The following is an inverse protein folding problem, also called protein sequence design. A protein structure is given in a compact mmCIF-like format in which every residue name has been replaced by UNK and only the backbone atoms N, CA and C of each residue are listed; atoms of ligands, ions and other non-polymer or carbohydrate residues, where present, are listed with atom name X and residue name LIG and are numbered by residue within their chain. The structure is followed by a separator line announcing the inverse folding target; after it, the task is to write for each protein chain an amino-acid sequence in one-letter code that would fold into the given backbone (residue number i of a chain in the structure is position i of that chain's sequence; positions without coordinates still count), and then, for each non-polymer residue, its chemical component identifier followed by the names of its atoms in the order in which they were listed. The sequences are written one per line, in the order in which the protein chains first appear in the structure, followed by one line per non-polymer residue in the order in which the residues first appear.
data_IF_105124808647
#
_entry.id   IF_105124808647
#
_cell.length_a   1.000
_cell.length_b   1.000
_cell.length_c   1.000
_cell.angle_alpha   90.00
_cell.angle_beta   90.00
_cell.angle_gamma   90.00
#
_symmetry.space_group_name_H-M   'P 1'
#
loop_
_entity.id
_entity.type
_entity.pdbx_description
1 polymer ?
#
# COMPACT_ATOMS: atom_id res chain seq x y z
N UNK A 1 56.54 -2.03 18.02
CA UNK A 1 56.23 -1.89 16.38
C UNK A 1 55.08 -1.36 16.70
N UNK A 2 54.92 0.27 16.28
CA UNK A 2 53.35 0.57 16.31
C UNK A 2 53.33 0.38 14.85
N UNK A 3 52.30 0.02 14.26
CA UNK A 3 51.78 0.52 13.09
C UNK A 3 50.69 1.37 13.07
N UNK A 4 50.98 2.92 12.71
CA UNK A 4 49.89 4.08 12.29
C UNK A 4 48.99 3.22 11.38
N UNK A 5 47.69 3.00 12.10
CA UNK A 5 46.82 3.33 11.19
C UNK A 5 45.76 4.29 10.91
N UNK A 6 46.84 5.60 10.88
CA UNK A 6 45.63 6.65 10.62
C UNK A 6 44.18 6.57 10.23
N UNK A 7 43.37 6.96 10.84
CA UNK A 7 42.20 6.86 10.31
C UNK A 7 42.35 7.78 9.37
N UNK A 8 41.89 7.47 8.25
CA UNK A 8 41.56 8.57 7.15
C UNK A 8 40.06 9.00 7.65
N UNK A 9 39.98 10.32 8.39
CA UNK A 9 38.89 11.02 8.53
C UNK A 9 39.35 12.22 7.38
N UNK A 10 38.97 11.25 6.01
CA UNK A 10 38.34 12.23 4.81
C UNK A 10 37.49 13.31 5.64
N UNK A 11 37.79 14.58 4.99
CA UNK A 11 36.94 16.10 5.41
C UNK A 11 35.62 15.75 4.68
N UNK A 12 34.58 16.33 5.02
CA UNK A 12 33.07 15.78 4.29
C UNK A 12 33.35 16.72 3.08
N UNK A 13 33.16 16.11 1.96
CA UNK A 13 33.38 16.52 1.02
C UNK A 13 32.99 18.14 0.76
N UNK A 14 33.77 19.20 1.27
CA UNK A 14 33.23 20.62 1.27
C UNK A 14 33.27 21.42 -0.42
N UNK A 15 33.14 20.28 -1.39
CA UNK A 15 33.77 20.70 -2.37
C UNK A 15 32.82 21.04 -2.80
N UNK A 16 32.02 22.53 -3.21
CA UNK A 16 30.54 22.61 -3.68
C UNK A 16 30.05 22.25 -4.94
N UNK A 17 31.14 21.38 -5.94
CA UNK A 17 30.49 20.26 -6.59
C UNK A 17 29.56 18.93 -6.31
N UNK A 18 30.82 18.42 -5.10
CA UNK A 18 30.15 17.40 -4.19
C UNK A 18 28.47 17.93 -3.54
N UNK A 19 27.95 19.02 -3.02
CA UNK A 19 27.15 19.34 -2.37
C UNK A 19 25.96 19.89 -3.53
N UNK A 20 26.80 20.52 -4.72
CA UNK A 20 25.48 20.20 -6.18
C UNK A 20 25.18 19.02 -6.78
N UNK A 21 26.10 18.22 -6.92
CA UNK A 21 25.93 17.02 -7.46
C UNK A 21 24.66 16.22 -5.91
N UNK A 22 24.89 16.18 -5.22
CA UNK A 22 24.25 15.45 -4.64
C UNK A 22 22.77 16.47 -4.06
N UNK A 23 22.46 17.56 -4.69
CA UNK A 23 21.77 18.28 -4.56
C UNK A 23 20.53 18.10 -5.89
N UNK A 24 21.17 18.00 -6.73
CA UNK A 24 20.45 18.03 -7.27
C UNK A 24 19.86 16.03 -7.70
N UNK A 25 20.61 15.14 -7.17
CA UNK A 25 20.62 13.69 -7.11
C UNK A 25 18.90 13.74 -5.93
N UNK A 26 19.24 14.46 -4.61
CA UNK A 26 18.44 14.67 -3.98
C UNK A 26 17.23 15.51 -4.76
N UNK A 27 16.94 16.19 -5.32
CA UNK A 27 15.98 16.71 -6.06
C UNK A 27 15.31 15.57 -7.26
N UNK A 28 16.00 15.04 -7.68
CA UNK A 28 15.69 13.90 -8.66
C UNK A 28 15.27 12.42 -7.85
N UNK A 29 15.08 12.18 -6.96
CA UNK A 29 14.73 11.09 -6.19
C UNK A 29 13.32 11.70 -5.66
N UNK A 30 13.54 13.27 -5.34
CA UNK A 30 12.27 13.35 -4.60
C UNK A 30 11.12 13.27 -5.93
N UNK A 31 11.24 14.16 -7.26
CA UNK A 31 10.83 13.99 -8.40
C UNK A 31 10.11 12.38 -8.52
N UNK A 32 11.32 11.58 -8.45
CA UNK A 32 10.76 10.11 -8.76
C UNK A 32 9.37 9.56 -7.62
N UNK A 33 9.79 9.99 -6.52
CA UNK A 33 9.19 9.66 -5.86
C UNK A 33 7.23 10.27 -5.41
N UNK A 34 7.75 11.36 -5.82
CA UNK A 34 6.29 12.20 -6.24
C UNK A 34 5.73 11.32 -7.71
N UNK A 35 6.70 11.03 -8.48
CA UNK A 35 5.76 11.01 -10.01
C UNK A 35 5.00 8.92 -9.59
N UNK A 36 6.12 8.28 -8.70
CA UNK A 36 5.64 7.07 -8.29
C UNK A 36 4.28 7.53 -7.04
N UNK A 37 4.17 8.04 -6.40
CA UNK A 37 2.97 8.44 -5.89
C UNK A 37 1.28 8.64 -6.14
N UNK A 38 1.81 9.73 -7.43
CA UNK A 38 0.57 9.82 -7.82
C UNK A 38 -0.06 8.60 -8.74
N UNK A 39 1.12 8.02 -9.51
CA UNK A 39 0.40 6.68 -9.96
C UNK A 39 -0.48 5.39 -8.89
N UNK A 40 0.05 5.84 -7.75
CA UNK A 40 -0.76 5.10 -6.60
C UNK A 40 -1.86 5.36 -6.43
N UNK A 41 -2.34 7.08 -6.67
CA UNK A 41 -3.72 7.67 -6.00
C UNK A 41 -4.30 7.00 -7.22
N UNK A 42 -3.95 6.72 -8.20
CA UNK A 42 -4.58 7.16 -9.19
C UNK A 42 -5.55 5.37 -9.68
N UNK A 43 -4.74 4.22 -8.76
CA UNK A 43 -5.32 3.16 -8.92
C UNK A 43 -6.41 2.62 -8.07
N UNK A 44 -6.73 3.43 -6.95
CA UNK A 44 -7.12 3.49 -6.09
C UNK A 44 -8.60 4.19 -6.30
N UNK A 45 -8.41 5.21 -6.78
CA UNK A 45 -9.17 5.81 -7.62
C UNK A 45 -9.94 5.45 -8.92
N UNK A 46 -9.22 4.44 -9.35
CA UNK A 46 -10.17 3.70 -10.53
C UNK A 46 -11.02 2.38 -10.11
N UNK A 47 -10.33 1.85 -8.95
CA UNK A 47 -11.21 1.30 -7.85
C UNK A 47 -12.66 1.83 -7.41
N UNK A 48 -12.51 3.14 -6.94
CA UNK A 48 -13.50 3.67 -6.64
C UNK A 48 -14.47 3.82 -7.48
N UNK A 49 -14.28 4.58 -8.54
CA UNK A 49 -15.08 4.59 -9.49
C UNK A 49 -15.55 2.95 -10.68
N UNK A 50 -14.80 2.07 -10.83
CA UNK A 50 -15.39 1.05 -11.00
C UNK A 50 -16.60 0.15 -10.03
N UNK A 51 -16.02 0.62 -9.01
CA UNK A 51 -16.99 0.19 -7.71
C UNK A 51 -18.65 0.87 -7.97
N UNK A 52 -18.48 2.32 -7.72
CA UNK A 52 -18.99 2.57 -8.35
C UNK A 52 -20.20 2.67 -9.09
N UNK A 53 -19.73 2.52 -10.35
CA UNK A 53 -20.26 1.92 -11.51
C UNK A 53 -21.01 0.71 -11.34
N UNK A 54 -20.39 0.14 -11.11
CA UNK A 54 -20.92 -1.74 -10.91
C UNK A 54 -22.06 -1.18 -9.77
N UNK A 55 -22.27 -0.76 -8.36
CA UNK A 55 -22.79 -0.40 -7.88
C UNK A 55 -24.43 0.65 -8.06
N UNK A 56 -23.82 1.34 -9.07
CA UNK A 56 -25.07 2.10 -9.87
C UNK A 56 -25.91 0.64 -10.91
N UNK A 57 -25.18 0.58 -11.40
CA UNK A 57 -25.98 -0.54 -12.34
C UNK A 57 -26.87 -1.86 -11.82
N UNK A 58 -26.24 -2.35 -10.55
CA UNK A 58 -26.91 -3.30 -9.48
C UNK A 58 -27.84 -2.95 -8.86
N UNK A 59 -28.14 -1.36 -8.34
CA UNK A 59 -29.20 -1.35 -7.93
C UNK A 59 -30.31 -0.20 -8.64
N UNK A 60 -29.38 -0.30 -9.66
CA UNK A 60 -30.92 0.15 -10.72
C UNK A 60 -31.42 -0.70 -11.79
N UNK A 61 -30.73 -1.47 -11.90
CA UNK A 61 -31.33 -3.04 -12.82
C UNK A 61 -31.90 -4.25 -11.61
N UNK A 62 -33.40 -4.11 -11.46
CA UNK A 62 -33.31 -5.11 -10.79
C UNK A 62 -33.06 -6.75 -10.73
N UNK A 63 -33.15 -6.83 -12.58
CA UNK A 63 -32.52 -8.27 -13.23
C UNK A 63 -31.29 -8.50 -13.16
N UNK A 64 -30.37 -7.39 -12.85
CA UNK A 64 -28.92 -7.79 -12.90
C UNK A 64 -28.55 -8.71 -11.59
N UNK A 65 -28.10 -10.35 -11.75
CA UNK A 65 -27.94 -10.95 -10.81
C UNK A 65 -26.86 -10.16 -9.72
N UNK A 66 -26.77 -10.86 -8.10
CA UNK A 66 -26.04 -10.10 -7.90
C UNK A 66 -24.32 -11.12 -7.69
N UNK A 67 -24.09 -11.54 -8.52
CA UNK A 67 -22.79 -12.04 -8.85
C UNK A 67 -21.86 -10.64 -9.81
N UNK A 68 -22.61 -9.65 -9.92
CA UNK A 68 -21.80 -8.77 -10.46
C UNK A 68 -20.87 -8.47 -9.19
N UNK A 69 -21.05 -8.32 -7.80
CA UNK A 69 -20.27 -7.99 -6.88
C UNK A 69 -19.13 -9.11 -6.74
N UNK A 70 -18.75 -9.89 -7.21
CA UNK A 70 -17.83 -10.97 -7.55
C UNK A 70 -16.69 -10.26 -8.62
N UNK A 71 -17.14 -9.94 -9.38
CA UNK A 71 -16.85 -9.14 -10.61
C UNK A 71 -15.92 -7.90 -9.96
N UNK A 72 -16.79 -7.59 -9.24
CA UNK A 72 -16.59 -6.22 -8.61
C UNK A 72 -15.12 -6.53 -7.39
N UNK A 73 -15.47 -7.29 -6.67
CA UNK A 73 -14.53 -8.29 -5.68
C UNK A 73 -12.56 -8.17 -6.77
N UNK A 74 -13.09 -9.14 -7.87
CA UNK A 74 -11.76 -9.34 -8.52
C UNK A 74 -11.80 -7.87 -9.34
N UNK A 75 -12.23 -7.38 -9.84
CA UNK A 75 -11.56 -6.15 -10.18
C UNK A 75 -10.71 -4.73 -9.38
N UNK A 76 -11.37 -5.01 -7.86
CA UNK A 76 -10.62 -4.51 -6.86
C UNK A 76 -9.35 -4.67 -6.58
N UNK A 77 -9.17 -6.44 -6.76
CA UNK A 77 -8.47 -7.43 -6.06
C UNK A 77 -7.05 -7.13 -7.50
N UNK A 78 -7.80 -6.87 -8.63
CA UNK A 78 -6.54 -6.85 -9.53
C UNK A 78 -6.23 -4.78 -9.23
N UNK A 79 -6.79 -4.20 -8.87
CA UNK A 79 -6.52 -2.82 -9.14
C UNK A 79 -5.04 -3.00 -7.72
N UNK A 80 -5.63 -3.42 -6.65
CA UNK A 80 -5.05 -4.04 -5.00
C UNK A 80 -3.43 -4.40 -5.36
N UNK A 81 -3.24 -5.41 -6.54
CA UNK A 81 -2.62 -6.15 -7.15
C UNK A 81 -1.57 -5.28 -7.36
N UNK A 82 -1.55 -4.59 -8.91
CA UNK A 82 -1.28 -3.76 -9.51
C UNK A 82 -0.37 -2.81 -8.73
N UNK A 83 -1.12 -2.05 -8.13
CA UNK A 83 -0.85 -0.73 -7.09
C UNK A 83 0.12 -1.64 -5.72
N UNK A 84 0.34 -2.60 -5.56
CA UNK A 84 0.92 -3.32 -4.55
C UNK A 84 2.36 -3.45 -4.87
N UNK A 85 2.60 -3.66 -6.24
CA UNK A 85 3.34 -3.99 -7.31
C UNK A 85 4.38 -2.77 -7.44
N UNK A 86 3.21 -1.36 -7.89
CA UNK A 86 3.93 -0.49 -7.93
C UNK A 86 4.67 0.47 -6.35
N UNK A 87 3.96 0.47 -5.50
CA UNK A 87 4.45 0.15 -4.35
C UNK A 87 5.51 0.12 -3.70
N UNK A 88 5.78 -0.96 -4.54
CA UNK A 88 7.47 -1.72 -3.94
C UNK A 88 8.91 -0.89 -4.85
N UNK A 89 8.24 0.24 -5.48
CA UNK A 89 9.25 1.05 -6.52
C UNK A 89 9.37 2.40 -5.30
N UNK A 90 7.97 2.91 -5.06
CA UNK A 90 7.54 3.89 -4.73
C UNK A 90 8.54 3.83 -2.54
N UNK A 91 8.55 2.46 -2.58
CA UNK A 91 9.34 2.02 -1.30
C UNK A 91 10.79 2.32 -1.67
N UNK A 92 10.91 1.89 -2.66
CA UNK A 92 12.39 1.54 -2.70
C UNK A 92 12.73 3.22 -2.85
N UNK A 93 12.57 4.23 -3.55
CA UNK A 93 12.67 5.17 -3.86
C UNK A 93 12.33 5.98 -2.51
N UNK A 94 11.42 6.14 -1.91
CA UNK A 94 11.48 6.89 -0.17
C UNK A 94 12.28 6.37 0.49
N UNK A 95 12.81 5.14 0.19
CA UNK A 95 13.86 4.84 1.61
C UNK A 95 15.28 5.11 1.22
N UNK A 96 15.53 5.36 -0.13
CA UNK A 96 16.70 6.22 -0.94
C UNK A 96 16.66 7.96 -0.20
N UNK A 97 15.28 8.39 -0.34
CA UNK A 97 15.40 9.81 -0.43
C UNK A 97 15.55 10.06 1.80
N UNK A 98 14.95 8.77 2.35
CA UNK A 98 15.26 9.21 3.35
C UNK A 98 16.51 8.86 3.91
N UNK A 99 17.18 8.33 3.56
CA UNK A 99 18.83 8.05 3.55
C UNK A 99 19.50 9.52 3.13
N UNK A 100 18.79 10.12 2.17
CA UNK A 100 19.66 11.34 2.28
C UNK A 100 19.41 12.67 3.11
N UNK A 101 17.93 12.98 3.28
CA UNK A 101 17.69 13.45 4.45
C UNK A 101 18.11 12.90 5.55
N UNK A 102 18.28 11.64 5.97
CA UNK A 102 19.00 12.06 7.40
C UNK A 102 20.05 11.73 7.69
N UNK A 103 21.41 11.41 6.38
CA UNK A 103 22.65 11.58 6.42
C UNK A 103 23.27 13.02 5.00
N UNK A 104 22.17 13.41 4.91
CA UNK A 104 22.83 14.24 3.74
C UNK A 104 22.28 15.94 4.28
N UNK A 105 20.90 16.02 4.35
CA UNK A 105 20.26 17.25 4.88
C UNK A 105 20.08 17.47 6.17
N UNK A 106 20.15 17.06 7.55
CA UNK A 106 20.20 16.85 8.79
C UNK A 106 21.68 17.31 8.99
N UNK A 107 22.77 17.12 8.56
CA UNK A 107 23.91 17.67 8.81
C UNK A 107 23.91 19.23 8.52
N UNK A 108 23.57 18.95 6.93
CA UNK A 108 23.40 20.92 6.19
C UNK A 108 22.52 22.04 6.91
N UNK A 109 21.39 21.39 8.18
CA UNK A 109 20.69 21.83 8.83
C UNK A 109 20.69 22.07 10.14
N UNK A 110 21.63 21.29 10.62
CA UNK A 110 21.59 20.97 12.46
C UNK A 110 23.70 21.97 12.43
N UNK A 111 23.96 22.51 11.47
CA UNK A 111 25.45 23.02 10.93
C UNK A 111 26.32 22.83 11.98
N UNK A 112 26.38 21.27 12.64
CA UNK A 112 27.07 20.74 13.49
C UNK A 112 27.24 19.22 13.04
N UNK A 113 28.70 18.97 12.74
CA UNK A 113 28.64 17.08 12.75
C UNK A 113 29.53 16.49 13.87
N UNK A 114 29.00 15.96 14.79
CA UNK A 114 28.91 14.42 13.49
C UNK A 114 27.47 13.83 14.09
N UNK A 115 26.96 12.97 12.78
CA UNK A 115 25.47 12.00 13.53
C UNK A 115 25.95 10.54 12.64
N UNK A 116 25.95 9.52 13.31
CA UNK A 116 26.07 7.83 12.75
C UNK A 116 27.47 7.87 11.87
N UNK A 117 28.23 7.62 12.35
CA UNK A 117 29.25 6.24 11.76
C UNK A 117 28.36 5.19 11.29
N UNK A 118 28.73 5.41 9.66
CA UNK A 118 27.75 4.15 8.97
C UNK A 118 28.43 4.50 7.69
N UNK A 119 28.72 3.37 7.25
CA UNK A 119 28.88 3.66 5.56
C UNK A 119 27.55 3.68 4.47
N UNK A 120 27.02 4.89 4.66
CA UNK A 120 26.11 5.21 4.06
C UNK A 120 25.87 5.66 2.20
N UNK A 121 26.93 6.34 2.54
CA UNK A 121 27.45 6.22 0.95
C UNK A 121 28.15 5.04 0.22
N UNK A 122 28.61 4.07 0.96
CA UNK A 122 28.67 2.91 0.69
C UNK A 122 27.59 2.15 0.29
N UNK A 123 26.17 1.84 1.09
CA UNK A 123 25.22 1.93 1.06
C UNK A 123 24.22 1.74 0.03
N UNK A 124 24.51 3.29 -0.06
CA UNK A 124 23.54 4.44 -1.39
C UNK A 124 24.35 3.97 -2.64
N UNK A 125 25.68 3.63 -2.79
CA UNK A 125 26.30 3.43 -4.01
C UNK A 125 25.94 1.61 -4.31
N UNK A 126 25.36 0.95 -3.26
CA UNK A 126 25.43 -0.55 -3.61
C UNK A 126 24.18 -0.14 -3.58
N UNK A 127 22.92 0.75 -3.62
CA UNK A 127 21.52 0.45 -3.92
C UNK A 127 21.03 1.45 -5.13
N UNK A 128 22.74 1.78 -5.90
CA UNK A 128 22.53 2.52 -7.25
C UNK A 128 22.98 1.16 -8.24
N UNK A 129 24.63 0.82 -7.79
CA UNK A 129 24.61 -0.22 -8.21
C UNK A 129 23.61 -1.63 -8.49
N UNK A 130 22.95 -1.77 -7.65
CA UNK A 130 22.39 -3.17 -7.94
C UNK A 130 20.95 -2.56 -7.07
N UNK A 131 19.67 -2.23 -7.79
CA UNK A 131 18.77 -1.65 -7.24
C UNK A 131 17.94 -2.60 -6.36
N UNK A 132 17.77 -2.96 -5.40
CA UNK A 132 17.00 -4.05 -4.71
C UNK A 132 15.29 -3.63 -4.18
N UNK A 133 14.78 -4.60 -3.81
CA UNK A 133 13.19 -3.96 -3.58
C UNK A 133 13.71 -4.59 -1.87
N UNK A 134 12.82 -3.51 -1.18
CA UNK A 134 13.51 -3.60 0.13
C UNK A 134 11.89 -4.15 1.02
N UNK A 135 11.02 -4.66 0.35
CA UNK A 135 9.57 -5.29 1.09
C UNK A 135 9.49 -6.23 0.01
N UNK A 136 8.83 -7.27 0.70
CA UNK A 136 8.03 -8.21 0.01
C UNK A 136 7.15 -7.90 -1.05
N UNK A 137 6.26 -8.88 -1.71
CA UNK A 137 5.26 -8.58 -2.61
C UNK A 137 3.87 -8.51 -1.49
N UNK A 138 3.90 -9.55 -0.71
CA UNK A 138 2.95 -9.88 0.22
C UNK A 138 3.29 -9.23 0.97
N UNK A 139 3.77 -7.86 1.82
CA UNK A 139 4.10 -7.18 2.40
C UNK A 139 3.84 -5.86 2.28
N UNK A 140 3.91 -5.35 1.06
CA UNK A 140 3.12 -4.15 -0.38
C UNK A 140 1.85 -4.82 -0.16
N UNK A 141 1.45 -5.79 -0.36
CA UNK A 141 -0.09 -5.99 -0.76
C UNK A 141 -0.75 -5.94 1.02
N UNK A 142 -0.37 -6.08 1.65
CA UNK A 142 -0.77 -5.90 3.02
C UNK A 142 -0.90 -4.74 3.91
N UNK A 143 0.07 -3.90 3.54
CA UNK A 143 0.43 -2.50 3.54
C UNK A 143 -0.80 -1.76 2.88
N UNK A 144 -1.01 -1.96 1.31
CA UNK A 144 -2.20 -1.04 0.60
C UNK A 144 -3.49 -1.63 1.03
N UNK A 145 -3.74 -2.91 1.34
CA UNK A 145 -5.14 -3.32 1.66
C UNK A 145 -5.75 -2.69 2.99
N UNK A 146 -4.58 -2.79 3.68
CA UNK A 146 -5.11 -2.16 5.70
C UNK A 146 -5.01 -0.56 5.41
N UNK A 147 -4.38 0.38 4.79
CA UNK A 147 -4.62 1.64 4.37
C UNK A 147 -5.59 2.35 3.56
N UNK A 148 -5.88 1.46 2.14
CA UNK A 148 -7.03 1.88 1.31
C UNK A 148 -8.27 1.00 0.78
N UNK A 149 -7.89 -0.34 0.78
CA UNK A 149 -8.58 -0.89 0.04
C UNK A 149 -9.78 -1.83 1.40
N UNK A 150 -9.26 -1.79 2.48
CA UNK A 150 -9.95 -2.52 3.39
C UNK A 150 -11.16 -2.14 3.35
N UNK A 151 -11.32 -0.37 3.33
CA UNK A 151 -13.17 0.03 3.14
C UNK A 151 -13.65 -0.36 1.90
N UNK A 152 -13.01 -0.10 0.45
CA UNK A 152 -13.78 -0.32 -0.46
C UNK A 152 -13.83 -2.38 -0.40
N UNK A 153 -13.26 -2.83 -0.21
CA UNK A 153 -14.10 -4.61 0.12
C UNK A 153 -14.87 -4.80 1.44
N UNK A 154 -14.77 -4.09 2.29
CA UNK A 154 -16.23 -3.96 3.10
C UNK A 154 -17.13 -3.29 2.74
N UNK A 155 -17.16 -2.16 1.62
CA UNK A 155 -18.21 -1.70 1.17
C UNK A 155 -18.86 -2.60 0.13
N UNK A 156 -18.14 -3.08 -0.68
CA UNK A 156 -18.64 -4.01 -1.66
C UNK A 156 -19.34 -5.52 -1.31
N UNK A 157 -18.65 -5.82 0.11
CA UNK A 157 -19.40 -6.75 0.80
C UNK A 157 -20.46 -6.60 1.56
N UNK A 158 -20.96 -5.27 1.97
CA UNK A 158 -22.71 -4.76 2.61
C UNK A 158 -23.00 -5.08 1.20
N UNK A 159 -22.85 -4.18 0.55
CA UNK A 159 -23.45 -4.03 -1.25
C UNK A 159 -24.07 -4.94 -1.52
N UNK A 160 -23.18 -6.23 -1.38
CA UNK A 160 -22.97 -7.72 -2.33
C UNK A 160 -24.24 -8.04 -1.42
N UNK A 161 -24.23 -8.04 0.65
CA UNK A 161 -25.43 -8.88 1.19
C UNK A 161 -26.72 -7.95 0.95
N UNK A 162 -26.78 -6.64 1.24
CA UNK A 162 -27.94 -5.79 0.77
C UNK A 162 -28.51 -6.55 -0.49
N UNK A 163 -28.20 -6.40 -1.80
CA UNK A 163 -28.60 -6.85 -3.29
C UNK A 163 -29.42 -8.59 -2.93
N UNK A 164 -28.70 -9.15 -2.19
CA UNK A 164 -29.06 -10.64 -1.83
C UNK A 164 -30.49 -10.00 -1.35
N UNK A 165 -30.00 -9.62 0.23
CA UNK A 165 -31.88 -9.69 0.85
C UNK A 165 -32.24 -8.33 0.05
N UNK A 166 -32.53 -7.62 -1.06
CA UNK A 166 -33.30 -6.79 -1.87
C UNK A 166 -34.07 -7.99 -2.33
N UNK A 167 -33.45 -8.90 -3.31
CA UNK A 167 -34.28 -9.68 -4.26
C UNK A 167 -34.24 -11.14 -3.94
N UNK A 168 -34.23 -11.56 -2.72
CA UNK A 168 -34.50 -12.89 -2.10
C UNK A 168 -36.28 -13.13 -2.17
N UNK A 169 -36.34 -14.20 -2.95
CA UNK A 169 -37.70 -14.90 -2.82
C UNK A 169 -37.71 -16.45 -3.15
N UNK A 170 -38.31 -16.74 -1.78
CA UNK A 170 -39.45 -16.46 -0.56
C UNK A 170 -38.40 -15.11 0.79
N UNK A 171 -38.97 -14.27 0.76
CA UNK A 171 -38.12 -13.61 2.03
C UNK A 171 -37.47 -14.22 3.10
N UNK A 172 -35.70 -14.20 3.39
CA UNK A 172 -35.13 -14.26 4.34
C UNK A 172 -35.84 -14.79 5.69
N UNK A 173 -36.22 -15.99 6.29
CA UNK A 173 -36.64 -15.79 7.61
C UNK A 173 -35.53 -16.62 8.47
N UNK A 174 -34.86 -17.64 7.72
CA UNK A 174 -33.65 -18.72 8.25
C UNK A 174 -32.75 -18.34 7.26
N UNK A 175 -31.26 -19.32 8.37
CA UNK A 175 -30.27 -19.49 7.76
C UNK A 175 -30.22 -20.22 6.25
N UNK A 176 -31.15 -21.66 6.65
CA UNK A 176 -31.67 -21.86 5.25
C UNK A 176 -31.97 -21.57 4.16
N UNK A 177 -32.65 -20.09 4.25
CA UNK A 177 -33.77 -19.66 3.32
C UNK A 177 -32.42 -18.90 2.67
N UNK A 178 -31.31 -18.18 3.88
CA UNK A 178 -30.65 -17.25 3.32
C UNK A 178 -29.39 -17.61 2.18
N UNK A 179 -29.24 -19.09 2.87
CA UNK A 179 -28.54 -20.22 2.07
C UNK A 179 -29.21 -20.37 0.40
N UNK A 180 -30.16 -21.01 0.39
CA UNK A 180 -30.88 -20.78 -1.05
C UNK A 180 -30.76 -19.23 -1.65
N UNK A 181 -31.20 -18.35 -1.38
CA UNK A 181 -31.06 -16.80 -1.68
C UNK A 181 -29.57 -16.81 -2.35
N UNK A 182 -28.09 -17.28 -1.83
CA UNK A 182 -27.34 -17.38 -2.62
C UNK A 182 -27.25 -18.01 -3.93
N UNK A 183 -27.92 -18.88 -4.23
CA UNK A 183 -28.28 -19.37 -5.88
C UNK A 183 -28.21 -18.17 -6.79
N UNK A 184 -27.30 -18.53 -8.01
CA UNK A 184 -27.78 -17.71 -8.81
C UNK A 184 -28.14 -18.12 -9.79
N UNK A 185 -29.70 -18.74 -9.93
CA UNK A 185 -30.36 -18.70 -11.05
C UNK A 185 -30.49 -20.17 -11.36
N UNK A 186 -30.41 -21.45 -12.20
CA UNK A 186 -29.96 -22.71 -12.83
C UNK A 186 -28.50 -22.87 -13.34
N UNK A 187 -27.72 -21.27 -13.12
CA UNK A 187 -26.26 -21.24 -13.78
C UNK A 187 -25.26 -21.86 -12.36
N UNK A 188 -25.68 -20.95 -11.42
CA UNK A 188 -24.10 -21.40 -10.29
C UNK A 188 -24.85 -21.75 -8.95
N UNK A 189 -24.46 -22.78 -8.46
CA UNK A 189 -24.67 -23.06 -7.15
C UNK A 189 -24.64 -22.09 -6.12
N UNK A 190 -25.49 -21.84 -5.33
CA UNK A 190 -25.53 -21.44 -3.88
C UNK A 190 -24.02 -21.63 -2.98
N UNK A 191 -23.66 -22.38 -2.98
CA UNK A 191 -22.50 -23.15 -2.32
C UNK A 191 -20.70 -22.63 -2.81
N UNK A 192 -21.17 -22.68 -3.93
CA UNK A 192 -20.06 -21.69 -4.71
C UNK A 192 -19.91 -20.25 -4.63
N UNK A 193 -20.87 -19.82 -4.33
CA UNK A 193 -21.32 -17.92 -4.37
C UNK A 193 -21.15 -17.89 -3.07
N UNK A 194 -21.66 -18.96 -1.69
CA UNK A 194 -21.24 -18.69 -0.40
C UNK A 194 -19.33 -19.11 0.09
N UNK A 195 -18.80 -19.79 -0.82
CA UNK A 195 -17.25 -19.89 -0.59
C UNK A 195 -16.81 -18.54 -1.02
N UNK A 196 -16.74 -18.17 -2.51
CA UNK A 196 -16.71 -16.74 -2.83
C UNK A 196 -16.54 -15.86 -1.43
N UNK A 197 -17.66 -15.21 -1.30
CA UNK A 197 -18.49 -14.68 -0.34
C UNK A 197 -17.36 -14.81 1.12
N UNK A 198 -17.57 -16.11 1.42
CA UNK A 198 -16.73 -16.04 3.26
C UNK A 198 -14.79 -16.13 2.79
N UNK A 199 -14.73 -17.10 1.88
CA UNK A 199 -13.17 -16.95 0.96
C UNK A 199 -12.75 -15.27 1.03
N UNK A 200 -13.80 -14.30 0.53
CA UNK A 200 -13.28 -12.84 0.55
C UNK A 200 -13.42 -12.45 1.65
N UNK A 201 -13.86 -12.12 2.72
CA UNK A 201 -14.01 -12.01 3.75
C UNK A 201 -12.74 -12.59 4.63
N UNK A 202 -12.53 -14.19 4.82
CA UNK A 202 -11.35 -14.47 5.11
C UNK A 202 -10.33 -13.66 5.25
N UNK A 203 -10.03 -13.81 4.07
CA UNK A 203 -8.66 -13.15 3.22
C UNK A 203 -9.07 -11.41 3.54
N UNK A 204 -9.73 -10.98 3.49
CA UNK A 204 -9.34 -9.53 3.91
C UNK A 204 -9.65 -9.44 5.21
N UNK A 205 -9.97 -9.90 5.82
CA UNK A 205 -9.80 -9.49 7.85
C UNK A 205 -8.32 -10.33 7.67
N UNK A 206 -7.94 -11.61 7.16
CA UNK A 206 -6.47 -12.34 7.62
C UNK A 206 -5.90 -11.38 7.36
N UNK A 207 -5.63 -10.90 6.24
CA UNK A 207 -3.97 -10.34 5.58
C UNK A 207 -4.68 -9.15 6.53
N UNK A 208 -5.88 -8.27 6.70
CA UNK A 208 -5.65 -6.85 7.47
C UNK A 208 -5.35 -7.04 9.19
N UNK A 209 -5.84 -8.39 9.65
CA UNK A 209 -5.02 -8.81 11.10
C UNK A 209 -3.36 -8.77 10.97
N UNK A 210 -2.97 -9.81 10.29
CA UNK A 210 -1.78 -9.69 10.00
C UNK A 210 -1.50 -8.72 9.85
N UNK A 211 -1.32 -7.70 9.03
CA UNK A 211 -0.54 -6.30 8.77
C UNK A 211 -0.67 -5.59 9.57
N UNK A 212 -1.72 -5.66 10.79
CA UNK A 212 -2.28 -5.49 12.05
C UNK A 212 -0.92 -5.57 13.10
N UNK A 213 -0.81 -6.80 12.67
CA UNK A 213 0.51 -7.38 13.98
C UNK A 213 2.03 -7.43 13.38
N UNK A 214 2.00 -7.55 11.74
CA UNK A 214 3.61 -7.48 11.25
C UNK A 214 4.17 -6.26 10.72
N UNK A 215 3.15 -4.74 10.30
CA UNK A 215 3.82 -3.84 9.78
C UNK A 215 3.88 -3.16 10.86
N UNK A 216 4.98 -2.62 10.92
CA UNK A 216 4.84 -1.71 11.47
C UNK A 216 5.05 -0.25 10.79
N UNK A 217 4.40 0.83 11.55
CA UNK A 217 3.52 1.84 10.76
C UNK A 217 5.00 2.54 10.09
N UNK A 218 4.71 3.29 9.10
CA UNK A 218 5.74 4.22 8.27
C UNK A 218 6.17 5.46 9.01
N UNK A 219 5.37 5.68 10.04
CA UNK A 219 5.50 6.88 10.92
C UNK A 219 5.01 6.57 12.37
N UNK A 220 5.43 6.93 13.29
CA UNK A 220 4.89 7.18 14.67
C UNK A 220 3.81 7.95 14.94
N UNK A 221 2.83 7.53 15.13
CA UNK A 221 1.78 8.67 15.15
C UNK A 221 2.18 9.61 16.29
N UNK A 222 2.87 9.84 17.17
CA UNK A 222 3.41 10.90 17.93
C UNK A 222 4.86 10.05 18.42
N UNK A 223 5.98 10.87 18.00
CA UNK A 223 7.41 10.68 18.50
C UNK A 223 7.18 11.22 20.25
N UNK A 224 8.63 11.06 20.72
CA UNK A 224 7.76 10.99 22.26
C UNK A 224 8.16 12.51 22.68
N UNK A 225 8.82 13.06 21.26
CA UNK A 225 8.85 14.80 22.00
C UNK A 225 8.73 15.70 20.61
N UNK A 226 7.46 16.41 20.51
CA UNK A 226 7.79 17.99 20.30
C UNK A 226 6.14 18.14 20.16
N UNK A 227 5.60 19.29 20.67
CA UNK A 227 4.44 19.82 20.43
C UNK A 227 5.63 21.19 19.26
N UNK A 228 4.54 20.61 18.20
CA UNK A 228 5.11 21.52 16.89
C UNK A 228 3.59 22.10 16.24
N UNK A 229 3.09 23.54 17.09
CA UNK A 229 2.28 24.35 16.72
C UNK A 229 3.15 25.16 16.07
N UNK A 230 2.76 25.44 15.00
CA UNK A 230 3.17 26.63 14.11
C UNK A 230 2.08 26.80 13.06
#
# INVERSE_FOLDING_TARGET
MKINAMSEQHPPPSDGHYVTAMSHFYRGEVGRIMAWRARLDNTTNWAITTTSTIFTVAFSIERVPHIIFLFNVAVVGIMLWIEARRYRFYDAFRARVRMLEAHFLVPVVMQHAPMLEGDWRKLLAEDLLMPGFKISRFEALGRRLKRNYVFIFIIILVAWITKIFLHAQPRITDWRSFYHALSVSNAFPGWLVAFFLFSTLSIVLGISCWAAVHLRGEFTDFGPRRNWKI
#
